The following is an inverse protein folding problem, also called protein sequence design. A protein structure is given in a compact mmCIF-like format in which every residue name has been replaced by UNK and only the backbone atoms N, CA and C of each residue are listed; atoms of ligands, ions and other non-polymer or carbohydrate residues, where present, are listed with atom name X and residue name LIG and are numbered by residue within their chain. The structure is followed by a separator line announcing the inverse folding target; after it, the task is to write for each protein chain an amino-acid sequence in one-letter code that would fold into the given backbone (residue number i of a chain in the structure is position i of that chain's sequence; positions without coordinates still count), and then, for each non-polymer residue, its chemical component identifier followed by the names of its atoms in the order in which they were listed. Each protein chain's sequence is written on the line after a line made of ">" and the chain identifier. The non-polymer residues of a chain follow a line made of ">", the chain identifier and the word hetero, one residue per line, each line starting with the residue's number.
data_IF_937365894628
#
_entry.id   IF_937365894628
#
_cell.length_a   1.000
_cell.length_b   1.000
_cell.length_c   1.000
_cell.angle_alpha   90.00
_cell.angle_beta   90.00
_cell.angle_gamma   90.00
#
_symmetry.space_group_name_H-M   'P 1'
#
loop_
_entity.id
_entity.type
_entity.pdbx_description
1 polymer ?
#
# COMPACT_ATOMS: atom_id res chain seq x y z
N UNK A 1 19.25 -13.67 -3.38
CA UNK A 1 19.07 -12.46 -2.98
C UNK A 1 19.65 -11.30 -3.62
N UNK A 2 18.16 -10.26 -4.34
CA UNK A 2 18.02 -9.16 -5.03
C UNK A 2 19.97 -8.19 -4.57
N UNK A 3 20.50 -8.47 -5.60
CA UNK A 3 21.85 -7.46 -5.42
C UNK A 3 21.39 -5.86 -5.57
N UNK A 4 20.34 -5.73 -5.76
CA UNK A 4 20.03 -3.96 -5.84
C UNK A 4 19.90 -3.05 -4.21
N UNK A 5 20.95 -1.94 -4.40
CA UNK A 5 20.64 -1.21 -3.37
C UNK A 5 19.48 -0.48 -2.83
N UNK A 6 18.41 -0.19 -2.18
CA UNK A 6 17.67 0.18 -1.91
C UNK A 6 17.97 1.62 -1.61
N UNK A 7 17.24 2.97 -1.82
CA UNK A 7 17.35 4.02 -1.69
C UNK A 7 15.98 4.82 -0.83
N UNK A 8 16.56 5.64 -0.11
CA UNK A 8 15.26 5.66 0.82
C UNK A 8 15.16 6.92 1.28
N UNK A 9 14.07 8.01 1.62
CA UNK A 9 14.13 9.11 1.65
C UNK A 9 12.47 9.19 2.35
N UNK A 10 12.38 10.68 3.37
CA UNK A 10 10.96 10.79 4.00
C UNK A 10 10.27 12.00 3.66
N UNK A 11 9.20 12.00 2.99
CA UNK A 11 8.30 13.12 2.65
C UNK A 11 8.33 14.11 3.41
N UNK A 12 7.92 15.05 3.22
CA UNK A 12 7.56 16.34 4.14
C UNK A 12 6.29 15.79 4.90
N UNK A 13 5.25 15.04 5.09
CA UNK A 13 4.12 14.27 6.11
C UNK A 13 4.69 13.42 6.33
N UNK A 14 6.06 12.67 6.25
CA UNK A 14 6.50 11.87 7.19
C UNK A 14 6.58 10.60 6.78
N UNK A 15 5.81 10.40 5.80
CA UNK A 15 6.26 9.17 4.72
C UNK A 15 7.16 8.47 4.31
N UNK A 16 7.69 6.88 4.83
CA UNK A 16 8.63 6.79 4.65
C UNK A 16 8.55 5.87 3.33
N UNK A 17 9.91 6.28 2.27
CA UNK A 17 9.98 5.75 0.52
C UNK A 17 11.47 5.14 0.47
N UNK A 18 10.65 3.72 -0.09
CA UNK A 18 12.32 3.14 -0.27
C UNK A 18 11.79 2.70 -1.65
N UNK A 19 13.49 2.97 -2.51
CA UNK A 19 13.09 2.17 -3.99
C UNK A 19 14.10 1.95 -4.34
N UNK A 20 14.00 0.79 -5.46
CA UNK A 20 14.79 -0.34 -6.05
C UNK A 20 15.06 0.20 -7.30
N UNK A 21 16.26 1.30 -7.35
CA UNK A 21 16.16 1.49 -9.04
C UNK A 21 16.41 0.26 -10.19
N UNK A 22 16.22 -0.24 -11.12
CA UNK A 22 16.03 -1.14 -12.26
C UNK A 22 15.67 -0.63 -13.70
N UNK A 23 17.28 -0.33 -13.97
CA UNK A 23 17.34 0.49 -15.22
C UNK A 23 16.95 -0.99 -16.45
N UNK A 24 17.12 -1.87 -16.52
CA UNK A 24 16.31 -2.99 -17.49
C UNK A 24 14.93 -3.20 -17.73
N UNK A 25 14.26 -2.68 -17.29
CA UNK A 25 12.68 -2.52 -16.76
C UNK A 25 12.20 -1.39 -17.26
N UNK A 26 11.22 -1.24 -17.75
CA UNK A 26 9.90 -0.06 -18.26
C UNK A 26 9.01 -0.32 -17.47
N UNK A 27 8.85 -1.48 -16.40
CA UNK A 27 7.14 -1.60 -15.99
C UNK A 27 7.95 -1.16 -14.42
N UNK A 28 7.20 -1.17 -13.46
CA UNK A 28 7.46 -0.36 -12.05
C UNK A 28 6.47 -0.98 -11.30
N UNK A 29 6.79 -1.33 -10.11
CA UNK A 29 5.40 -1.93 -8.96
C UNK A 29 5.60 -1.09 -7.73
N UNK A 30 4.39 -0.49 -7.41
CA UNK A 30 4.33 0.73 -6.42
C UNK A 30 3.36 0.35 -5.32
N UNK A 31 4.11 -0.07 -3.96
CA UNK A 31 3.48 -0.71 -3.15
C UNK A 31 3.03 0.43 -1.88
N UNK A 32 1.56 0.68 -1.51
CA UNK A 32 1.73 1.33 -0.21
C UNK A 32 1.55 0.91 0.95
N UNK A 33 2.26 1.07 1.99
CA UNK A 33 2.15 -0.05 3.04
C UNK A 33 1.98 0.88 4.29
N UNK A 34 1.17 0.38 5.24
CA UNK A 34 0.53 0.86 6.19
C UNK A 34 1.15 -0.34 7.91
N UNK A 35 1.77 0.24 8.64
CA UNK A 35 1.94 -1.01 9.75
C UNK A 35 0.94 -0.70 10.65
N UNK A 36 -0.05 -1.37 10.04
CA UNK A 36 -1.46 -2.13 10.66
C UNK A 36 -1.91 -3.59 10.32
N UNK A 37 -3.09 -4.17 10.74
CA UNK A 37 -3.02 -5.63 10.28
C UNK A 37 -3.80 -5.50 11.37
N UNK A 38 -4.22 -7.38 11.39
CA UNK A 38 -5.20 -8.16 12.59
C UNK A 38 -4.45 -8.25 13.80
N UNK A 39 -3.66 -8.02 13.49
CA UNK A 39 -2.44 -8.05 14.74
C UNK A 39 -2.59 -6.65 16.08
N UNK A 40 -3.04 -5.83 15.60
CA UNK A 40 -3.52 -4.42 16.07
C UNK A 40 -5.08 -3.81 16.18
N UNK A 41 -5.58 -5.43 15.94
CA UNK A 41 -7.56 -5.35 16.51
C UNK A 41 -7.41 -5.54 17.91
N UNK A 42 -8.32 -4.90 17.96
CA UNK A 42 -9.05 -5.50 19.30
C UNK A 42 -10.13 -6.78 19.21
N UNK A 43 -10.16 -7.36 20.65
CA UNK A 43 -11.30 -8.14 20.13
C UNK A 43 -12.88 -8.14 19.33
N UNK A 44 -13.49 -7.14 20.11
CA UNK A 44 -14.53 -6.89 19.29
C UNK A 44 -14.76 -6.73 18.00
N UNK A 45 -13.49 -6.22 17.42
CA UNK A 45 -12.91 -5.56 15.90
C UNK A 45 -12.37 -6.21 15.37
N UNK A 46 -11.89 -7.90 15.75
CA UNK A 46 -11.53 -8.96 14.73
C UNK A 46 -12.13 -8.90 13.10
N UNK A 47 -11.19 -8.99 12.66
CA UNK A 47 -11.47 -9.11 11.06
C UNK A 47 -11.71 -7.36 10.17
N UNK A 48 -11.59 -6.46 11.16
CA UNK A 48 -11.84 -4.82 10.41
C UNK A 48 -10.71 -4.78 9.46
N UNK A 49 -9.59 -5.67 9.74
CA UNK A 49 -8.47 -5.18 8.72
C UNK A 49 -9.06 -5.63 7.20
N UNK A 50 -9.10 -6.63 7.48
CA UNK A 50 -9.33 -7.40 6.11
C UNK A 50 -10.90 -6.87 5.78
N UNK A 51 -11.92 -6.74 6.35
CA UNK A 51 -13.20 -6.22 5.56
C UNK A 51 -12.53 -4.77 4.87
N UNK A 52 -12.20 -3.95 5.37
CA UNK A 52 -11.92 -2.69 4.83
C UNK A 52 -10.96 -3.14 3.85
N UNK A 53 -10.04 -3.80 3.62
CA UNK A 53 -9.30 -4.18 2.74
C UNK A 53 -9.95 -4.61 1.31
N UNK A 54 -11.12 -5.39 1.71
CA UNK A 54 -12.40 -5.44 0.57
C UNK A 54 -13.21 -4.35 0.23
N UNK A 55 -13.00 -3.55 1.34
CA UNK A 55 -14.16 -1.47 0.62
C UNK A 55 -13.03 -1.15 0.18
N UNK A 56 -11.73 -1.33 0.15
CA UNK A 56 -10.72 -0.14 -0.88
C UNK A 56 -11.26 -0.39 -2.35
N UNK A 57 -11.73 -1.41 -2.83
CA UNK A 57 -12.28 -1.70 -4.34
C UNK A 57 -13.29 -1.40 -4.38
N UNK A 58 -14.17 -1.06 -3.82
CA UNK A 58 -15.35 -0.52 -3.89
C UNK A 58 -15.99 0.69 -4.52
N UNK A 59 -14.90 1.29 -4.13
CA UNK A 59 -15.33 2.96 -4.69
C UNK A 59 -14.85 3.69 -3.86
N UNK A 60 -14.57 5.29 -4.92
CA UNK A 60 -13.87 6.35 -3.57
C UNK A 60 -14.45 7.33 -3.90
N UNK A 61 -15.03 8.53 -3.40
CA UNK A 61 -15.37 9.94 -3.61
C UNK A 61 -15.01 10.44 -5.14
N UNK A 62 -14.04 10.46 -5.65
CA UNK A 62 -13.46 10.29 -6.88
C UNK A 62 -14.12 9.62 -7.92
N UNK A 63 -13.62 8.20 -7.73
CA UNK A 63 -14.14 7.00 -8.50
C UNK A 63 -15.15 5.97 -7.65
N UNK A 64 -16.24 6.52 -7.92
CA UNK A 64 -17.66 5.82 -7.00
C UNK A 64 -18.06 4.69 -7.54
N UNK A 65 -17.72 4.25 -8.76
CA UNK A 65 -17.70 2.50 -8.72
C UNK A 65 -16.36 1.67 -8.58
N UNK A 66 -17.10 0.51 -8.90
CA UNK A 66 -16.05 -0.02 -9.26
C UNK A 66 -15.63 -1.07 -10.47
N UNK A 67 -16.07 -0.44 -11.57
CA UNK A 67 -16.22 -0.53 -12.81
C UNK A 67 -14.82 0.39 -13.24
N UNK A 68 -13.80 -0.67 -13.45
CA UNK A 68 -13.11 0.40 -14.74
C UNK A 68 -13.47 0.55 -15.81
N UNK A 69 -13.53 1.40 -16.18
CA UNK A 69 -14.39 1.84 -17.78
C UNK A 69 -15.78 2.45 -17.60
#
# INVERSE_FOLDING_TARGET
>A
MLKIKPKNFKLKNGIEVVTFPMLSTETVTVLVLVKIGSRYEEERLQGVSHFLEHLFFKGTKKRPTTILF
#
